data_IF_388829347501
#
_entry.id   IF_388829347501
#
_cell.length_a   1.000
_cell.length_b   1.000
_cell.length_c   1.000
_cell.angle_alpha   90.00
_cell.angle_beta   90.00
_cell.angle_gamma   90.00
#
_symmetry.space_group_name_H-M   'P 1'
#
loop_
_entity.id
_entity.type
_entity.pdbx_description
1 polymer ?
#
# COMPACT_ATOMS: atom_id res chain seq x y z
N UNK A 1 -16.08 -0.76 -11.51
CA UNK A 1 -14.97 -1.08 -10.03
C UNK A 1 -14.88 -2.79 -10.22
N UNK A 2 -13.27 -3.00 -9.94
CA UNK A 2 -13.15 -4.29 -10.06
C UNK A 2 -13.42 -4.50 -8.91
N UNK A 3 -14.30 -6.27 -8.65
CA UNK A 3 -14.31 -6.90 -7.20
C UNK A 3 -13.22 -7.20 -6.46
N UNK A 4 -13.36 -6.38 -5.20
CA UNK A 4 -11.82 -6.42 -4.20
C UNK A 4 -11.48 -7.90 -4.73
N UNK A 5 -9.91 -8.65 -4.20
CA UNK A 5 -9.72 -9.68 -4.29
C UNK A 5 -10.05 -10.71 -3.31
N UNK A 6 -10.77 -11.76 -3.43
CA UNK A 6 -11.34 -12.78 -2.55
C UNK A 6 -10.53 -13.08 -1.40
N UNK A 7 -8.98 -13.50 -1.48
CA UNK A 7 -7.80 -13.68 -1.06
C UNK A 7 -6.44 -13.08 -1.46
N UNK A 8 -5.57 -13.00 -0.38
CA UNK A 8 -4.25 -12.68 -0.68
C UNK A 8 -3.53 -13.72 -1.40
N UNK A 9 -4.07 -14.50 -1.75
CA UNK A 9 -3.38 -15.92 -2.68
C UNK A 9 -3.82 -14.98 -4.42
N UNK A 10 -5.46 -14.09 -4.34
CA UNK A 10 -5.75 -13.71 -5.56
C UNK A 10 -4.87 -12.50 -6.13
N UNK A 11 -4.23 -11.83 -4.95
CA UNK A 11 -3.62 -10.97 -5.04
C UNK A 11 -2.19 -10.90 -5.43
N UNK A 12 -2.07 -11.93 -4.83
CA UNK A 12 -0.41 -12.73 -5.45
C UNK A 12 -0.47 -12.99 -6.94
N UNK A 13 -1.60 -13.55 -7.47
CA UNK A 13 -1.77 -13.78 -9.21
C UNK A 13 -2.40 -13.06 -9.59
N UNK A 14 -2.83 -11.64 -8.70
CA UNK A 14 -2.98 -10.31 -9.94
C UNK A 14 -1.60 -9.62 -9.57
N UNK A 15 -0.83 -10.09 -8.90
CA UNK A 15 0.58 -9.16 -9.08
C UNK A 15 1.58 -10.12 -10.25
N UNK A 16 1.03 -11.24 -10.12
CA UNK A 16 2.12 -12.13 -11.15
C UNK A 16 1.56 -11.73 -12.12
N UNK A 17 0.52 -11.63 -12.74
CA UNK A 17 0.10 -10.98 -14.32
C UNK A 17 0.25 -9.92 -14.66
N UNK A 18 0.79 -8.41 -14.12
CA UNK A 18 1.00 -7.71 -14.25
C UNK A 18 2.24 -7.86 -15.17
N UNK A 19 1.66 -7.64 -16.26
CA UNK A 19 2.94 -7.08 -16.78
C UNK A 19 2.91 -5.52 -17.45
N UNK A 20 4.27 -5.67 -18.14
CA UNK A 20 4.57 -4.06 -18.89
C UNK A 20 6.56 -3.48 -17.66
N UNK A 21 6.32 -2.40 -18.23
CA UNK A 21 7.80 -1.78 -17.89
C UNK A 21 8.01 -1.06 -16.17
N UNK A 22 6.54 -1.43 -15.62
CA UNK A 22 6.14 -0.87 -14.11
C UNK A 22 5.91 -1.71 -13.62
N UNK A 23 5.93 -3.29 -13.68
CA UNK A 23 5.37 -4.17 -13.19
C UNK A 23 6.06 -4.26 -11.65
N UNK A 24 7.58 -4.97 -12.03
CA UNK A 24 8.28 -5.00 -10.72
C UNK A 24 8.06 -3.93 -9.80
N UNK A 25 8.15 -2.34 -10.07
CA UNK A 25 7.48 -1.33 -9.28
C UNK A 25 6.21 -1.18 -8.42
N UNK A 26 5.42 -1.59 -9.44
CA UNK A 26 3.72 -2.15 -9.08
C UNK A 26 4.09 -3.61 -7.50
N UNK A 27 4.72 -4.47 -8.25
CA UNK A 27 5.05 -5.65 -7.05
C UNK A 27 5.70 -4.74 -5.90
N UNK A 28 6.58 -3.72 -5.83
CA UNK A 28 7.07 -3.71 -4.71
C UNK A 28 6.54 -2.58 -3.75
N UNK A 29 5.49 -1.83 -4.19
CA UNK A 29 4.08 -0.84 -3.86
C UNK A 29 3.32 -1.85 -3.01
N UNK A 30 3.22 -3.23 -3.95
CA UNK A 30 1.84 -3.98 -3.22
C UNK A 30 2.59 -4.55 -1.95
N UNK A 31 3.83 -5.05 -2.39
CA UNK A 31 4.29 -5.60 -0.87
C UNK A 31 4.18 -4.87 0.35
N UNK A 32 5.27 -3.40 0.19
CA UNK A 32 5.16 -2.64 1.04
C UNK A 32 3.75 -2.07 1.68
N UNK A 33 2.27 -2.13 0.97
CA UNK A 33 1.49 -1.70 1.11
C UNK A 33 0.52 -2.92 2.41
N UNK A 34 0.97 -4.40 1.75
CA UNK A 34 0.67 -5.43 2.81
C UNK A 34 1.76 -5.36 4.22
N UNK A 35 3.01 -5.17 4.24
CA UNK A 35 3.58 -5.13 5.48
C UNK A 35 2.79 -3.99 6.01
N UNK A 36 2.17 -2.77 5.72
CA UNK A 36 1.96 -1.31 6.58
C UNK A 36 0.63 -1.68 6.85
N UNK A 37 -0.06 -2.20 5.95
CA UNK A 37 -1.72 -2.87 6.16
C UNK A 37 -1.24 -3.95 8.26
N UNK A 38 -0.72 -5.08 7.30
CA UNK A 38 -0.83 -6.33 8.83
C UNK A 38 0.34 -5.17 9.75
N UNK A 39 1.45 -4.44 9.65
CA UNK A 39 1.87 -3.42 11.03
C UNK A 39 0.79 -3.19 11.66
N UNK A 40 -0.10 -2.17 10.47
CA UNK A 40 -1.34 -1.16 11.31
C UNK A 40 -2.12 -2.09 12.10
N UNK A 41 -2.57 -3.26 11.66
CA UNK A 41 -3.92 -4.31 12.28
C UNK A 41 -3.17 -4.63 13.54
N UNK A 42 -1.75 -5.18 13.46
CA UNK A 42 -1.16 -5.88 14.86
C UNK A 42 -0.97 -4.43 15.77
N UNK A 43 -0.47 -3.21 15.62
CA UNK A 43 -1.04 -2.58 15.81
C UNK A 43 -1.84 -1.60 17.02
N UNK A 44 -2.84 -1.65 16.07
CA UNK A 44 -4.29 -1.52 16.50
C UNK A 44 -4.86 -2.36 17.42
N UNK A 45 -4.64 -3.99 17.35
CA UNK A 45 -5.07 -4.81 17.77
C UNK A 45 -4.42 -4.91 19.65
N UNK A 46 -3.42 -4.81 19.38
CA UNK A 46 -2.62 -4.30 20.75
C UNK A 46 -2.97 -2.99 21.42
N UNK A 47 -3.53 -2.22 20.65
CA UNK A 47 -3.92 -0.57 21.32
C UNK A 47 -5.38 -0.95 21.72
N UNK A 48 -6.16 -1.73 21.35
CA UNK A 48 -7.33 -2.17 21.46
C UNK A 48 -6.85 -2.93 22.88
N UNK A 49 -6.24 -4.63 22.79
CA UNK A 49 -6.36 -5.04 24.12
C UNK A 49 -5.88 -4.37 25.28
N UNK A 50 -4.76 -3.20 25.45
CA UNK A 50 -4.21 -2.65 26.27
C UNK A 50 -4.76 -1.51 26.84
N UNK A 51 -5.89 -0.64 25.64
CA UNK A 51 -6.66 0.74 25.87
C UNK A 51 -7.81 0.58 25.65
N UNK A 52 -8.14 -0.50 24.98
CA UNK A 52 -9.45 -0.67 24.53
C UNK A 52 -10.27 0.77 23.37
N UNK A 53 -9.15 0.96 22.22
CA UNK A 53 -9.06 2.03 21.74
C UNK A 53 -9.00 1.52 20.41
N UNK A 54 -10.36 1.67 19.75
CA UNK A 54 -10.71 0.88 18.26
C UNK A 54 -10.41 2.20 17.23
N UNK A 55 -9.69 2.01 15.93
CA UNK A 55 -10.13 3.05 14.65
C UNK A 55 -11.45 2.56 14.19
N UNK A 56 -11.73 3.05 13.57
CA UNK A 56 -12.96 3.71 12.84
C UNK A 56 -12.20 2.94 11.01
N UNK A 57 -12.71 2.40 10.16
CA UNK A 57 -11.77 1.68 9.08
C UNK A 57 -11.87 2.93 8.35
N UNK A 58 -12.43 4.13 7.89
CA UNK A 58 -11.50 5.59 7.68
C UNK A 58 -10.11 6.20 8.45
N UNK A 59 -10.44 6.16 9.65
CA UNK A 59 -9.46 6.50 10.36
C UNK A 59 -7.85 5.47 10.28
N UNK A 60 -8.27 3.86 10.03
CA UNK A 60 -7.29 3.27 9.52
C UNK A 60 -6.81 3.74 8.27
N UNK A 61 -7.60 3.60 7.38
CA UNK A 61 -7.55 3.98 5.89
C UNK A 61 -6.48 4.99 6.36
N UNK A 62 -6.40 6.31 6.80
CA UNK A 62 -5.81 7.46 6.76
C UNK A 62 -4.47 7.15 7.67
N UNK A 63 -4.44 6.44 8.29
CA UNK A 63 -2.89 5.73 9.48
C UNK A 63 -2.12 5.11 8.21
N UNK A 64 -2.77 3.84 7.10
CA UNK A 64 -2.15 3.08 6.61
C UNK A 64 -1.41 4.07 5.08
N UNK A 65 -2.18 4.79 4.70
CA UNK A 65 -2.41 5.91 3.40
C UNK A 65 -0.60 6.72 4.02
N UNK A 66 -1.17 7.25 5.12
CA UNK A 66 0.03 8.46 5.48
C UNK A 66 1.35 7.40 5.81
N UNK A 67 1.29 6.16 6.33
CA UNK A 67 2.35 5.47 6.66
C UNK A 67 2.83 5.19 5.47
N UNK A 68 1.96 4.89 4.13
CA UNK A 68 2.28 4.44 2.79
C UNK A 68 3.46 5.50 2.03
N UNK A 69 2.83 6.77 1.99
CA UNK A 69 3.38 7.97 1.80
C UNK A 69 4.57 8.51 2.17
N UNK A 70 4.76 8.36 3.64
CA UNK A 70 5.73 8.66 4.36
C UNK A 70 6.80 7.46 3.82
N UNK A 71 6.71 6.26 3.95
CA UNK A 71 7.93 4.95 3.47
C UNK A 71 8.20 5.28 2.12
N UNK A 72 7.18 5.47 0.87
CA UNK A 72 7.78 5.77 -0.31
C UNK A 72 8.30 7.31 -0.58
N UNK A 73 8.29 8.15 -0.31
CA UNK A 73 8.69 9.35 0.12
C UNK A 73 10.70 9.00 0.80
N UNK A 74 10.47 7.65 1.83
CA UNK A 74 11.81 8.04 2.29
C UNK A 74 12.74 6.46 1.55
N UNK A 75 11.83 5.83 0.27
CA UNK A 75 12.65 5.17 -0.37
C UNK A 75 12.71 5.61 -2.01
N UNK A 76 12.08 7.00 -2.32
CA UNK A 76 12.52 7.85 -3.26
C UNK A 76 14.09 8.29 -3.27
N UNK A 77 15.03 7.64 -3.53
CA UNK A 77 16.51 8.02 -3.32
C UNK A 77 16.80 8.48 -5.10
N UNK A 78 17.37 9.76 -4.95
CA UNK A 78 17.31 10.61 -6.52
C UNK A 78 18.30 9.56 -6.98
N UNK A 79 18.26 8.47 -7.78
CA UNK A 79 19.10 7.39 -8.55
C UNK A 79 18.50 7.79 -10.00
N UNK A 80 19.23 8.09 -10.88
CA UNK A 80 19.33 8.16 -12.79
C UNK A 80 17.32 8.88 -13.10
N UNK A 81 17.64 9.53 -13.88
CA UNK A 81 17.10 10.15 -15.40
C UNK A 81 15.80 10.03 -15.03
N UNK A 82 15.21 10.84 -14.81
CA UNK A 82 13.93 11.48 -15.27
C UNK A 82 12.93 10.03 -16.44
N UNK A 83 13.15 8.88 -16.81
CA UNK A 83 12.33 8.22 -17.73
C UNK A 83 10.65 7.12 -16.74
N UNK A 84 11.22 7.34 -15.63
CA UNK A 84 9.98 6.63 -15.65
C UNK A 84 9.09 6.91 -14.09
N UNK A 85 8.10 6.59 -13.61
CA UNK A 85 7.15 7.34 -12.74
C UNK A 85 7.89 7.14 -11.05
N UNK A 86 7.48 7.59 -10.35
CA UNK A 86 7.94 7.40 -9.23
C UNK A 86 6.94 6.33 -8.49
N UNK A 87 7.25 5.99 -6.85
CA UNK A 87 7.03 4.69 -6.58
C UNK A 87 5.50 5.25 -5.92
N UNK A 88 5.92 6.42 -5.61
CA UNK A 88 4.44 7.20 -4.73
C UNK A 88 3.35 8.00 -6.13
N UNK A 89 3.81 7.68 -7.39
CA UNK A 89 2.97 8.22 -8.84
C UNK A 89 2.16 7.18 -9.04
N UNK A 90 3.01 6.22 -9.03
CA UNK A 90 2.56 4.76 -9.12
C UNK A 90 1.26 4.20 -7.99
N UNK A 91 1.73 4.74 -6.69
CA UNK A 91 0.67 4.03 -5.86
C UNK A 91 -0.54 4.88 -5.39
N UNK A 92 -0.73 6.66 -6.24
CA UNK A 92 -1.67 7.32 -6.41
C UNK A 92 -2.82 6.37 -7.29
N UNK A 93 -2.19 6.04 -8.26
CA UNK A 93 -2.57 5.37 -9.39
C UNK A 93 -3.56 3.71 -8.87
N UNK A 94 -2.85 3.11 -7.87
CA UNK A 94 -3.85 2.02 -7.45
C UNK A 94 -5.12 2.49 -6.44
N UNK A 95 -4.82 3.82 -6.11
CA UNK A 95 -6.09 4.58 -4.86
C UNK A 95 -6.55 5.44 -5.01
N UNK A 96 -6.63 6.02 -6.36
CA UNK A 96 -7.40 6.78 -6.77
C UNK A 96 -8.72 6.20 -7.52
N UNK A 97 -9.79 5.32 -6.21
CA UNK A 97 -11.57 5.64 -6.73
C UNK A 97 -11.62 6.27 -5.13
N UNK A 98 -10.48 6.88 -4.48
CA UNK A 98 -11.23 7.98 -3.45
C UNK A 98 -10.64 9.13 -2.82
N UNK A 99 -9.78 9.41 -4.48
CA UNK A 99 -9.31 10.89 -4.36
C UNK A 99 -10.67 12.25 -4.55
#
# INVERSE_FOLDING_TARGET
>A
MASPPASLVAVLESCQHLQGPHAARAVIALKLLNQVIIYSLWREWNAHIFKGVTLTQEAFFLVVDRAMRDRLLSLSHPTAVVVAPSLLELYFWFISPYS
#
